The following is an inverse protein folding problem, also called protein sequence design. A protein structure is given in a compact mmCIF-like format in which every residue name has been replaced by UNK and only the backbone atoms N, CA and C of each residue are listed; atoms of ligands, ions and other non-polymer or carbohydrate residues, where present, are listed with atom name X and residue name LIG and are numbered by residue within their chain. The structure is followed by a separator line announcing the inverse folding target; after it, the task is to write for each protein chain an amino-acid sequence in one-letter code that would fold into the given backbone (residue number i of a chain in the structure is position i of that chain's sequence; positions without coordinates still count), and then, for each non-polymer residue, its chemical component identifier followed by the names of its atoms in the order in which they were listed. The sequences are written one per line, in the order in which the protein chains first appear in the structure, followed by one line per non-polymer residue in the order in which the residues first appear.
data_IF_765863587139
#
_entry.id   IF_765863587139
#
_cell.length_a   1.000
_cell.length_b   1.000
_cell.length_c   1.000
_cell.angle_alpha   90.00
_cell.angle_beta   90.00
_cell.angle_gamma   90.00
#
_symmetry.space_group_name_H-M   'P 1'
#
loop_
_entity.id
_entity.type
_entity.pdbx_description
1 polymer ?
#
# COMPACT_ATOMS: atom_id res chain seq x y z
N UNK A 1 5.22 -3.47 1.46
CA UNK A 1 5.38 -3.84 0.09
C UNK A 1 6.79 -4.68 -0.49
N UNK A 2 6.99 -5.63 -1.22
CA UNK A 2 7.87 -6.16 -1.58
C UNK A 2 8.25 -5.52 -2.61
N UNK A 3 9.85 -5.73 -3.25
CA UNK A 3 10.26 -5.14 -4.37
C UNK A 3 9.80 -4.92 -5.69
N UNK A 4 9.08 -6.08 -5.99
CA UNK A 4 7.83 -5.49 -7.24
C UNK A 4 6.80 -4.89 -7.19
N UNK A 5 6.00 -4.80 -5.64
CA UNK A 5 5.40 -4.17 -5.95
C UNK A 5 5.52 -2.68 -5.88
N UNK A 6 7.28 -2.28 -5.10
CA UNK A 6 7.50 -0.86 -5.26
C UNK A 6 8.09 -0.65 -6.70
N UNK A 7 8.33 -1.80 -7.34
CA UNK A 7 8.45 -1.48 -8.70
C UNK A 7 7.51 -1.03 -9.83
N UNK A 8 6.26 -1.56 -9.28
CA UNK A 8 5.20 -1.51 -10.02
C UNK A 8 4.39 -0.18 -9.91
N UNK A 9 4.83 0.31 -8.21
CA UNK A 9 3.76 1.75 -7.55
C UNK A 9 4.50 2.90 -8.48
N UNK A 10 6.48 2.83 -8.40
CA UNK A 10 7.08 3.65 -9.24
C UNK A 10 6.39 4.23 -10.46
N UNK A 11 6.42 2.44 -11.21
CA UNK A 11 5.91 2.47 -12.47
C UNK A 11 4.75 3.19 -12.92
N UNK A 12 3.57 3.00 -12.60
CA UNK A 12 2.23 4.02 -12.40
C UNK A 12 2.27 5.01 -12.04
N UNK A 13 2.96 5.64 -10.91
CA UNK A 13 3.58 6.95 -10.32
C UNK A 13 3.78 7.96 -11.53
N UNK A 14 4.86 7.33 -12.10
CA UNK A 14 5.75 8.13 -13.12
C UNK A 14 5.18 8.26 -14.55
N UNK A 15 4.26 7.25 -14.80
CA UNK A 15 3.55 7.46 -16.04
C UNK A 15 2.33 8.19 -15.67
N UNK A 16 1.23 8.44 -14.33
CA UNK A 16 0.77 9.05 -14.27
C UNK A 16 0.63 10.45 -13.80
N UNK A 17 2.11 10.27 -12.64
CA UNK A 17 2.01 11.81 -11.94
C UNK A 17 2.88 12.67 -12.97
N UNK A 18 4.08 11.87 -12.89
CA UNK A 18 5.36 12.37 -13.33
C UNK A 18 5.13 13.36 -15.00
N UNK A 19 4.33 11.89 -15.69
CA UNK A 19 4.44 12.76 -17.26
C UNK A 19 3.11 13.58 -17.07
N UNK A 20 2.17 13.60 -15.94
CA UNK A 20 1.16 14.99 -16.06
C UNK A 20 1.47 16.13 -15.19
N UNK A 21 2.93 16.48 -15.33
CA UNK A 21 3.48 17.58 -14.84
C UNK A 21 3.98 17.59 -13.41
N UNK A 22 3.48 16.89 -12.83
CA UNK A 22 3.61 16.42 -10.91
C UNK A 22 5.13 16.55 -11.10
N UNK A 23 5.76 17.21 -10.29
CA UNK A 23 7.52 17.61 -9.86
C UNK A 23 7.75 16.39 -9.20
N UNK A 24 7.02 15.66 -7.95
CA UNK A 24 7.33 14.93 -7.14
C UNK A 24 6.27 13.95 -7.04
N UNK A 25 6.19 12.88 -6.42
CA UNK A 25 5.58 11.79 -5.91
C UNK A 25 5.85 10.71 -4.89
N UNK A 26 5.88 10.43 -3.88
CA UNK A 26 5.84 10.15 -2.67
C UNK A 26 4.79 8.72 -2.10
N UNK A 27 5.23 7.50 -1.90
CA UNK A 27 4.11 6.74 -1.02
C UNK A 27 5.40 6.69 0.36
N UNK A 28 4.68 7.01 1.54
CA UNK A 28 4.87 6.91 2.74
C UNK A 28 3.73 6.33 3.84
N UNK A 29 4.65 5.55 4.83
CA UNK A 29 3.65 4.82 5.82
C UNK A 29 2.88 5.91 6.74
N UNK A 30 2.21 6.09 7.87
CA UNK A 30 1.84 6.30 8.59
C UNK A 30 2.61 7.38 9.49
N UNK A 31 3.99 6.76 9.51
CA UNK A 31 4.99 7.24 10.82
C UNK A 31 5.54 8.14 9.64
N UNK A 32 5.69 8.12 8.46
CA UNK A 32 6.22 9.88 7.54
C UNK A 32 7.37 8.57 6.76
N UNK A 33 7.36 7.72 6.71
CA UNK A 33 8.77 6.76 6.39
C UNK A 33 8.36 6.56 4.61
N UNK A 34 9.12 7.20 4.06
CA UNK A 34 8.97 6.92 2.76
C UNK A 34 9.13 5.30 2.17
N UNK A 35 8.28 5.14 1.48
CA UNK A 35 8.55 3.39 0.72
C UNK A 35 9.21 3.70 -0.47
N UNK A 36 8.19 4.96 -1.63
CA UNK A 36 8.58 4.86 -2.92
C UNK A 36 8.78 6.25 -3.14
N UNK A 37 9.44 6.61 -4.15
CA UNK A 37 10.16 8.39 -4.28
C UNK A 37 9.60 8.53 -5.74
N UNK A 38 9.28 9.37 -6.74
CA UNK A 38 9.43 9.42 -8.23
C UNK A 38 9.34 10.80 -8.34
N UNK A 39 10.42 11.36 -8.90
CA UNK A 39 10.21 12.44 -9.17
C UNK A 39 10.63 13.17 -10.75
N UNK A 40 10.80 14.39 -11.25
CA UNK A 40 11.01 14.68 -12.75
C UNK A 40 12.58 14.65 -13.03
N UNK A 41 13.38 14.43 -12.30
CA UNK A 41 15.00 14.29 -12.75
C UNK A 41 15.65 15.39 -12.23
N UNK A 42 15.01 16.59 -12.28
CA UNK A 42 15.80 18.11 -12.19
C UNK A 42 16.33 18.28 -10.51
N UNK A 43 17.12 18.89 -10.19
CA UNK A 43 18.10 19.35 -9.46
C UNK A 43 17.44 19.31 -8.03
N UNK A 44 16.28 20.47 -8.52
CA UNK A 44 15.47 20.98 -7.51
C UNK A 44 14.85 20.11 -6.77
N UNK A 45 14.13 19.00 -7.61
CA UNK A 45 12.99 17.81 -7.73
C UNK A 45 13.60 17.22 -6.94
N UNK A 46 14.84 16.60 -7.04
CA UNK A 46 15.98 16.46 -5.77
C UNK A 46 15.83 16.36 -4.82
N UNK A 47 16.49 17.48 -4.64
CA UNK A 47 16.63 18.31 -3.43
C UNK A 47 15.13 18.13 -2.57
N UNK A 48 14.34 18.84 -3.27
CA UNK A 48 12.40 18.51 -2.82
C UNK A 48 12.45 17.08 -1.93
N UNK A 49 12.52 16.07 -3.08
CA UNK A 49 12.46 14.43 -2.98
C UNK A 49 13.43 13.99 -1.66
N UNK A 50 14.48 14.89 -1.71
CA UNK A 50 15.40 14.58 -0.59
C UNK A 50 14.75 14.87 1.25
N UNK A 51 14.41 16.62 0.96
CA UNK A 51 14.21 17.36 2.17
C UNK A 51 12.89 16.79 2.28
N UNK A 52 11.86 16.35 1.33
CA UNK A 52 10.48 15.89 1.52
C UNK A 52 11.03 14.46 2.86
N UNK A 53 11.85 13.48 1.94
CA UNK A 53 12.32 12.45 2.35
C UNK A 53 13.19 12.54 4.12
N UNK A 54 13.46 13.54 4.54
CA UNK A 54 14.23 13.64 5.39
C UNK A 54 13.50 14.47 6.23
N UNK A 55 12.84 15.40 6.01
CA UNK A 55 11.80 16.44 7.07
C UNK A 55 9.93 16.09 7.17
N UNK A 56 10.19 15.13 6.28
CA UNK A 56 8.81 14.37 6.30
C UNK A 56 8.32 13.62 7.54
N UNK A 57 9.39 12.64 8.09
CA UNK A 57 8.94 12.04 8.98
C UNK A 57 8.43 13.02 10.10
N UNK A 58 9.04 13.93 10.45
CA UNK A 58 8.27 15.07 11.53
C UNK A 58 7.47 15.81 11.02
N UNK A 59 6.86 16.40 10.21
CA UNK A 59 6.61 17.35 9.70
C UNK A 59 5.19 17.06 9.38
N UNK A 60 4.99 15.56 8.34
CA UNK A 60 4.13 15.02 8.08
C UNK A 60 3.24 14.51 9.22
N UNK A 61 3.90 13.99 10.14
CA UNK A 61 3.43 13.42 11.42
C UNK A 61 2.97 14.23 12.07
N UNK A 62 3.42 15.41 11.96
CA UNK A 62 2.62 16.70 12.86
C UNK A 62 1.43 17.54 12.19
N UNK A 63 1.60 17.74 11.08
CA UNK A 63 0.07 18.30 10.09
C UNK A 63 -0.57 17.15 9.49
N UNK A 64 -0.52 15.63 9.80
CA UNK A 64 -1.56 14.89 9.80
C UNK A 64 -2.20 14.73 11.15
N UNK A 65 -1.92 14.78 12.52
CA UNK A 65 -1.97 14.87 13.75
C UNK A 65 -3.11 15.99 13.73
N UNK A 66 -2.61 17.07 13.11
CA UNK A 66 -3.51 18.57 13.22
C UNK A 66 -4.49 18.20 12.58
N UNK A 67 -4.64 17.96 10.93
CA UNK A 67 -5.74 17.88 10.47
C UNK A 67 -6.99 16.74 10.78
N UNK A 68 -6.18 15.35 11.62
CA UNK A 68 -6.98 14.52 12.03
C UNK A 68 -7.95 15.08 13.30
N UNK A 69 -7.23 16.06 14.14
CA UNK A 69 -8.06 16.41 14.79
C UNK A 69 -8.81 17.38 14.71
N UNK A 70 -9.03 18.31 13.21
CA UNK A 70 -9.83 18.73 12.42
C UNK A 70 -11.01 18.20 12.29
N UNK A 71 -10.20 17.04 11.18
CA UNK A 71 -11.51 16.23 10.95
C UNK A 71 -12.54 15.36 12.36
N UNK A 72 -12.12 15.17 13.59
CA UNK A 72 -12.60 14.59 14.61
C UNK A 72 -13.82 15.75 15.35
N UNK A 73 -13.45 16.97 15.01
CA UNK A 73 -13.85 18.33 15.62
C UNK A 73 -15.09 18.91 14.53
N UNK A 74 -14.83 18.27 12.86
CA UNK A 74 -15.86 18.32 12.20
C UNK A 74 -16.68 17.33 11.90
N UNK A 75 -16.68 16.28 12.73
CA UNK A 75 -17.77 15.02 12.43
C UNK A 75 -17.51 14.34 11.16
N UNK A 76 -16.71 14.73 10.08
CA UNK A 76 -16.38 14.13 8.99
C UNK A 76 -15.07 13.37 9.08
N UNK A 77 -15.30 12.57 8.21
CA UNK A 77 -14.32 11.44 7.24
C UNK A 77 -13.94 12.14 6.49
N UNK A 78 -13.20 13.08 5.93
CA UNK A 78 -12.80 13.82 5.24
C UNK A 78 -11.96 13.80 4.73
N UNK A 79 -11.35 13.41 3.56
CA UNK A 79 -10.50 13.03 2.77
C UNK A 79 -9.23 14.61 2.85
N UNK A 80 -8.55 14.41 3.87
CA UNK A 80 -7.71 15.71 4.11
C UNK A 80 -6.84 15.76 3.53
N UNK A 81 -6.37 16.06 1.83
CA UNK A 81 -5.87 16.89 1.28
C UNK A 81 -4.94 17.82 1.54
N UNK A 82 -3.89 17.40 2.38
CA UNK A 82 -3.55 18.82 2.81
C UNK A 82 -2.43 19.53 2.16
N UNK A 83 -2.41 20.88 1.93
CA UNK A 83 -2.10 21.94 1.21
C UNK A 83 -0.39 22.37 2.10
N UNK A 84 0.34 21.57 1.79
CA UNK A 84 1.62 22.78 2.78
C UNK A 84 1.82 23.62 1.26
N UNK A 85 1.93 25.22 1.25
CA UNK A 85 2.10 26.02 0.61
C UNK A 85 3.31 26.23 1.49
N UNK A 86 4.58 26.47 0.47
CA UNK A 86 5.70 27.37 0.98
C UNK A 86 5.75 28.34 -0.14
N UNK A 87 6.05 29.61 0.20
CA UNK A 87 6.50 30.46 -0.53
C UNK A 87 6.51 31.26 -1.80
N UNK A 88 7.21 29.55 -2.42
CA UNK A 88 8.14 29.41 -3.50
C UNK A 88 7.19 28.71 -4.46
N UNK A 89 5.75 29.06 -4.70
CA UNK A 89 4.89 28.28 -5.96
C UNK A 89 4.62 26.99 -5.89
N UNK A 90 5.21 25.95 -5.02
CA UNK A 90 4.80 24.64 -4.78
C UNK A 90 4.12 24.16 -3.66
N UNK A 91 3.30 23.40 -4.10
CA UNK A 91 2.18 22.85 -2.88
C UNK A 91 2.43 21.01 -2.66
N UNK A 92 2.46 20.47 -2.20
CA UNK A 92 2.48 19.68 -1.28
C UNK A 92 0.96 19.12 -0.96
N UNK A 93 0.58 17.64 -1.39
CA UNK A 93 -0.70 17.55 -1.14
C UNK A 93 -0.44 15.94 -0.60
N UNK A 94 -1.64 15.85 0.84
CA UNK A 94 -1.34 14.30 0.89
C UNK A 94 -2.75 13.18 0.81
N UNK A 95 -2.89 12.53 0.14
CA UNK A 95 -4.10 11.27 0.02
C UNK A 95 -3.76 9.63 0.59
N UNK A 96 -5.06 9.14 0.99
CA UNK A 96 -4.93 8.14 1.28
C UNK A 96 -5.01 6.98 0.49
N UNK A 97 -3.89 6.07 0.44
CA UNK A 97 -3.63 5.11 -1.02
C UNK A 97 -3.91 3.66 0.05
N UNK A 98 -4.02 3.64 1.61
CA UNK A 98 -4.52 2.39 2.27
C UNK A 98 -4.69 2.82 3.68
N UNK A 99 -5.50 1.92 4.03
CA UNK A 99 -5.64 2.32 6.09
C UNK A 99 -4.06 2.46 6.64
N UNK A 100 -2.57 1.59 5.84
CA UNK A 100 -1.22 2.32 6.24
C UNK A 100 -0.43 3.29 5.43
N UNK A 101 -1.25 3.36 4.59
CA UNK A 101 -0.34 4.38 3.52
C UNK A 101 -0.81 5.45 3.02
N UNK A 102 0.24 6.08 2.39
CA UNK A 102 -0.30 7.60 2.37
C UNK A 102 0.10 8.12 0.74
N UNK A 103 -0.02 8.43 -0.06
CA UNK A 103 0.39 9.11 -1.56
C UNK A 103 0.59 10.50 -1.32
N UNK A 104 1.45 11.03 -1.54
CA UNK A 104 1.89 12.36 -0.98
C UNK A 104 2.54 13.10 -2.77
N UNK A 105 2.22 14.00 -2.88
CA UNK A 105 2.57 14.64 -4.27
C UNK A 105 3.12 15.83 -4.13
N UNK A 106 3.68 16.45 -4.64
CA UNK A 106 4.28 18.21 -5.07
C UNK A 106 4.02 18.46 -6.34
N UNK A 107 3.41 19.72 -6.56
CA UNK A 107 3.67 20.26 -7.87
C UNK A 107 3.34 21.74 -8.01
N UNK A 108 3.96 22.44 -8.63
CA UNK A 108 4.23 23.96 -8.72
C UNK A 108 2.62 24.08 -9.28
N UNK A 109 2.33 25.79 -9.85
CA UNK A 109 0.89 26.48 -10.25
C UNK A 109 0.93 26.14 -11.90
N UNK A 110 2.31 24.92 -12.45
CA UNK A 110 1.83 25.11 -13.49
C UNK A 110 0.81 23.65 -14.23
N UNK A 111 0.68 22.91 -12.77
CA UNK A 111 -0.92 22.04 -13.21
C UNK A 111 -1.85 22.48 -11.88
N UNK A 112 -3.08 22.36 -12.34
CA UNK A 112 -4.00 22.81 -11.89
C UNK A 112 -4.64 21.40 -10.87
N UNK A 113 -5.53 22.48 -9.57
CA UNK A 113 -5.90 21.30 -8.92
C UNK A 113 -6.65 20.56 -9.03
N UNK A 114 -7.80 20.91 -9.94
CA UNK A 114 -8.84 19.58 -10.69
C UNK A 114 -7.91 18.62 -11.48
N UNK A 115 -6.51 19.04 -12.63
CA UNK A 115 -5.90 17.36 -12.73
C UNK A 115 -5.15 17.01 -11.53
N UNK A 116 -4.38 17.66 -11.03
CA UNK A 116 -3.69 16.96 -9.66
C UNK A 116 -4.72 15.81 -9.19
N UNK A 117 -5.55 16.53 -8.51
CA UNK A 117 -6.76 15.21 -7.65
C UNK A 117 -7.49 14.41 -8.81
N UNK A 118 -7.83 14.28 -10.17
CA UNK A 118 -8.18 13.56 -11.14
C UNK A 118 -6.90 12.45 -11.03
N UNK A 119 -5.91 13.04 -11.31
CA UNK A 119 -4.31 12.45 -11.62
C UNK A 119 -4.43 11.60 -10.56
N UNK A 120 -4.37 11.87 -8.90
CA UNK A 120 -4.11 11.36 -8.07
C UNK A 120 -4.94 10.14 -7.97
N UNK A 121 -6.30 10.49 -8.06
CA UNK A 121 -7.25 9.50 -8.03
C UNK A 121 -7.28 7.89 -9.03
N UNK A 122 -7.08 8.67 -10.24
CA UNK A 122 -6.45 7.63 -10.68
C UNK A 122 -5.85 6.65 -10.77
N UNK A 123 -3.88 7.33 -9.82
CA UNK A 123 -3.06 6.43 -9.37
C UNK A 123 -3.83 5.56 -8.39
N UNK A 124 -4.50 5.90 -7.59
CA UNK A 124 -4.61 5.78 -6.37
C UNK A 124 -5.51 4.17 -6.56
N UNK A 125 -6.64 4.72 -7.31
CA UNK A 125 -7.48 3.13 -8.12
C UNK A 125 -6.51 2.04 -8.72
N UNK A 126 -5.58 2.35 -9.42
CA UNK A 126 -5.01 1.47 -10.18
C UNK A 126 -4.27 1.04 -9.18
N UNK A 127 -3.16 1.64 -7.89
CA UNK A 127 -2.10 0.79 -7.18
C UNK A 127 -2.76 0.16 -6.15
N UNK A 128 -4.59 0.39 -5.94
CA UNK A 128 -5.29 -0.40 -4.98
C UNK A 128 -5.78 -1.92 -5.69
N UNK A 129 -6.56 -1.91 -6.89
CA UNK A 129 -6.59 -2.68 -7.84
C UNK A 129 -5.53 -3.37 -8.06
N UNK A 130 -4.39 -3.60 -7.78
CA UNK A 130 -3.12 -4.27 -8.07
C UNK A 130 -2.56 -4.56 -6.61
N UNK A 131 -3.33 -4.42 -5.44
CA UNK A 131 -2.71 -5.26 -4.40
C UNK A 131 -3.75 -5.79 -4.39
N UNK A 132 -4.95 -5.72 -4.50
CA UNK A 132 -6.47 -6.28 -4.06
C UNK A 132 -6.08 -7.77 -5.11
N UNK A 133 -5.83 -7.46 -6.35
CA UNK A 133 -5.39 -9.09 -7.27
C UNK A 133 -4.32 -9.41 -6.89
N UNK A 134 -3.54 -9.11 -6.04
CA UNK A 134 -2.18 -9.81 -5.61
C UNK A 134 -2.96 -10.90 -4.15
N UNK A 135 -3.65 -10.05 -3.29
CA UNK A 135 -4.45 -10.66 -1.76
C UNK A 135 -5.30 -11.62 -2.76
N UNK A 136 -6.23 -11.48 -3.26
CA UNK A 136 -7.05 -13.04 -4.03
C UNK A 136 -5.88 -13.82 -4.54
N UNK A 137 -5.17 -13.66 -5.19
CA UNK A 137 -4.17 -14.61 -5.86
C UNK A 137 -3.83 -15.46 -4.62
N UNK A 138 -3.45 -14.78 -3.34
CA UNK A 138 -2.54 -15.31 -2.08
C UNK A 138 -3.84 -16.26 -1.62
N UNK A 139 -4.90 -16.34 -1.00
CA UNK A 139 -6.07 -16.83 -1.11
C UNK A 139 -6.42 -18.02 -1.40
N UNK A 140 -6.47 -17.77 -3.09
CA UNK A 140 -6.67 -19.05 -3.99
C UNK A 140 -5.23 -19.70 -3.68
N UNK A 141 -4.09 -19.67 -3.77
CA UNK A 141 -3.37 -20.80 -3.06
C UNK A 141 -3.00 -20.94 -2.11
N UNK A 142 -3.67 -20.36 -0.85
CA UNK A 142 -3.83 -21.02 0.63
C UNK A 142 -4.83 -22.17 0.19
N UNK A 143 -5.78 -21.49 -0.03
CA UNK A 143 -7.15 -22.61 -0.38
C UNK A 143 -6.45 -24.14 -1.35
N UNK A 144 -6.05 -24.06 -2.13
CA UNK A 144 -5.25 -25.12 -2.98
C UNK A 144 -4.38 -26.35 -2.46
N UNK A 145 -3.65 -24.84 -1.56
CA UNK A 145 -3.01 -26.04 -0.81
C UNK A 145 -3.88 -27.07 0.66
N UNK A 146 -4.71 -26.09 0.91
CA UNK A 146 -5.08 -26.93 2.01
C UNK A 146 -6.23 -28.13 1.23
N UNK A 147 -6.76 -27.72 -0.01
CA UNK A 147 -7.73 -28.81 -1.01
C UNK A 147 -6.62 -29.98 -0.89
N UNK A 148 -5.31 -29.67 -1.39
CA UNK A 148 -3.98 -31.14 -1.84
C UNK A 148 -3.71 -31.73 -0.91
N UNK A 149 -3.51 -31.02 0.36
CA UNK A 149 -3.64 -31.58 1.57
C UNK A 149 -4.78 -32.26 2.10
N UNK A 150 -5.64 -31.90 1.91
CA UNK A 150 -7.29 -32.53 2.46
C UNK A 150 -7.44 -34.02 1.71
N UNK A 151 -7.17 -34.11 0.21
CA UNK A 151 -7.48 -35.14 -0.57
C UNK A 151 -5.86 -36.50 -0.29
N UNK A 152 -4.77 -35.48 0.11
CA UNK A 152 -3.92 -36.82 0.32
C UNK A 152 -4.22 -37.48 1.48
N UNK A 153 -4.87 -36.71 2.96
CA UNK A 153 -4.86 -37.30 3.99
C UNK A 153 -6.26 -38.54 3.45
N UNK A 154 -7.17 -38.21 2.80
CA UNK A 154 -7.96 -38.79 2.38
C UNK A 154 -7.60 -40.04 1.28
N UNK A 155 -6.86 -39.80 0.59
CA UNK A 155 -5.92 -41.65 -0.13
C UNK A 155 -5.56 -42.16 0.85
N UNK A 156 -4.59 -41.26 2.37
CA UNK A 156 -3.42 -42.00 2.96
C UNK A 156 -4.44 -43.00 3.77
N UNK A 157 -5.65 -41.87 4.06
CA UNK A 157 -6.32 -42.97 5.66
C UNK A 157 -7.06 -44.20 4.60
N UNK A 158 -8.08 -43.96 3.31
CA UNK A 158 -8.47 -45.27 3.16
C UNK A 158 -7.59 -46.32 2.54
N UNK A 159 -5.84 -46.12 2.12
CA UNK A 159 -5.37 -46.76 1.76
C UNK A 159 -5.84 -48.13 2.90
N UNK A 160 -5.86 -46.78 4.54
CA UNK A 160 -5.52 -47.80 5.22
C UNK A 160 -6.68 -48.45 6.13
N UNK A 161 -8.03 -48.71 5.56
CA UNK A 161 -8.95 -48.74 5.82
C UNK A 161 -9.75 -48.07 6.95
N UNK A 162 -8.79 -46.89 6.63
CA UNK A 162 -9.66 -45.39 8.48
C UNK A 162 -10.33 -44.61 7.38
N UNK A 163 -10.54 -43.87 8.40
CA UNK A 163 -11.78 -42.31 7.68
C UNK A 163 -10.83 -41.31 8.19
N UNK A 164 -10.48 -40.03 7.52
CA UNK A 164 -9.69 -38.74 7.76
C UNK A 164 -10.20 -38.78 9.42
N UNK A 165 -9.41 -38.54 10.38
CA UNK A 165 -9.59 -37.52 11.27
C UNK A 165 -8.86 -35.93 11.42
N UNK A 166 -9.39 -35.22 12.37
CA UNK A 166 -8.88 -34.02 12.28
C UNK A 166 -6.91 -33.86 12.46
N UNK A 167 -6.88 -34.78 13.36
CA UNK A 167 -5.26 -34.91 13.89
C UNK A 167 -4.63 -35.36 12.71
N UNK A 168 -4.98 -36.18 11.42
CA UNK A 168 -4.44 -36.65 10.82
C UNK A 168 -4.01 -35.14 9.21
N UNK A 169 -4.81 -34.09 9.78
CA UNK A 169 -4.65 -33.08 8.64
C UNK A 169 -3.67 -32.02 9.97
N UNK A 170 -4.14 -32.17 10.92
CA UNK A 170 -2.83 -31.38 12.06
C UNK A 170 -1.38 -32.00 11.37
N UNK A 171 -1.40 -33.41 11.31
CA UNK A 171 0.45 -33.96 11.33
C UNK A 171 0.71 -33.39 10.07
N UNK A 172 -0.26 -33.17 9.13
CA UNK A 172 0.57 -33.25 7.52
C UNK A 172 0.56 -31.85 7.28
N UNK A 173 0.05 -30.95 7.71
CA UNK A 173 0.14 -29.79 7.78
C UNK A 173 1.37 -28.96 8.12
N UNK A 174 1.62 -29.91 9.62
CA UNK A 174 3.08 -29.50 10.62
C UNK A 174 4.26 -30.21 9.62
N UNK A 175 4.05 -31.27 9.32
CA UNK A 175 5.21 -32.44 8.71
C UNK A 175 5.37 -31.12 6.90
N UNK A 176 5.14 -30.74 6.68
CA UNK A 176 4.93 -30.83 5.22
C UNK A 176 5.25 -29.33 4.47
N UNK A 177 4.39 -28.45 5.67
CA UNK A 177 4.37 -26.69 5.38
C UNK A 177 5.10 -26.03 6.63
N UNK A 178 5.01 -26.59 7.77
CA UNK A 178 5.94 -25.94 8.87
C UNK A 178 4.34 -25.13 9.86
N UNK A 179 3.58 -25.04 9.55
CA UNK A 179 2.16 -24.69 9.91
C UNK A 179 1.36 -25.20 11.06
N UNK A 180 1.80 -24.17 11.97
CA UNK A 180 0.71 -24.88 13.31
C UNK A 180 -0.88 -24.67 13.03
N UNK A 181 -1.88 -25.80 13.04
CA UNK A 181 -3.31 -25.27 12.62
C UNK A 181 -3.95 -23.79 13.40
N UNK A 182 -3.63 -23.41 14.36
CA UNK A 182 -3.89 -22.37 15.66
C UNK A 182 -2.89 -20.73 14.37
N UNK A 183 -2.67 -21.05 13.77
CA UNK A 183 -2.52 -20.08 12.82
C UNK A 183 -3.09 -19.68 11.63
N UNK A 184 -3.62 -20.48 11.36
CA UNK A 184 -4.98 -21.29 10.07
C UNK A 184 -6.42 -20.02 10.46
N UNK A 185 -6.62 -20.02 11.58
CA UNK A 185 -8.19 -19.81 12.45
C UNK A 185 -8.11 -18.12 12.78
N UNK A 186 -7.40 -17.55 12.94
CA UNK A 186 -6.96 -15.99 13.71
C UNK A 186 -5.43 -15.57 13.13
N UNK A 187 -5.44 -15.20 12.16
CA UNK A 187 -4.55 -14.41 11.48
C UNK A 187 -4.85 -13.65 10.62
#
# INVERSE_FOLDING_TARGET
MNPRQIQRVETILKNNLIKAGIHCAFVCDHDGKIIVNVNIGNKISKIIGYTVSTVADNILISIRSAANQMARILGDKTDLSLLLHNENEESIWLNELTDELLLGTVSGNEVSVGQLRLKVMESIRVIRDMFAAQQENLLGKEVEIIVDNFLEIRAKTYAEGRTPKMQDVRLLLSKNHGIKLGDLIFG
#
